data_IF_540856624191
#
_entry.id   IF_540856624191
#
_cell.length_a   1.000
_cell.length_b   1.000
_cell.length_c   1.000
_cell.angle_alpha   90.00
_cell.angle_beta   90.00
_cell.angle_gamma   90.00
#
_symmetry.space_group_name_H-M   'P 1'
#
loop_
_entity.id
_entity.type
_entity.pdbx_description
1 polymer ?
#
# COMPACT_ATOMS: atom_id res chain seq x y z
N UNK A 1 30.27 -24.87 -25.48
CA UNK A 1 31.08 -24.75 -24.02
C UNK A 1 30.62 -23.67 -23.16
N UNK A 2 30.96 -22.70 -23.42
CA UNK A 2 31.42 -21.35 -23.01
C UNK A 2 30.15 -20.53 -23.15
N UNK A 3 29.38 -20.69 -24.31
CA UNK A 3 28.04 -20.11 -24.74
C UNK A 3 26.75 -20.35 -23.74
N UNK A 4 26.69 -21.82 -23.32
CA UNK A 4 25.85 -22.51 -22.27
C UNK A 4 25.97 -22.21 -21.07
N UNK A 5 27.11 -21.78 -20.32
CA UNK A 5 27.33 -20.95 -19.02
C UNK A 5 26.76 -19.76 -19.35
N UNK A 6 27.03 -18.65 -20.09
CA UNK A 6 26.91 -17.34 -20.63
C UNK A 6 25.02 -17.20 -20.89
N UNK A 7 24.47 -18.39 -21.39
CA UNK A 7 23.36 -18.31 -21.24
C UNK A 7 22.45 -18.26 -19.96
N UNK A 8 22.88 -19.33 -19.11
CA UNK A 8 22.65 -20.08 -17.75
C UNK A 8 22.49 -18.67 -16.98
N UNK A 9 23.71 -18.04 -16.88
CA UNK A 9 24.01 -16.64 -15.97
C UNK A 9 22.55 -15.65 -16.42
N UNK A 10 22.81 -15.47 -17.93
CA UNK A 10 21.84 -14.67 -18.44
C UNK A 10 20.14 -14.77 -17.65
N UNK A 11 19.95 -16.05 -18.11
CA UNK A 11 18.75 -16.65 -16.99
C UNK A 11 18.56 -16.13 -15.73
N UNK A 12 19.85 -16.32 -15.16
CA UNK A 12 19.34 -15.90 -13.45
C UNK A 12 19.53 -14.18 -13.25
N UNK A 13 20.18 -13.48 -14.19
CA UNK A 13 20.17 -11.70 -14.24
C UNK A 13 19.10 -11.62 -14.62
N UNK A 14 18.27 -12.05 -15.98
CA UNK A 14 16.81 -12.12 -16.05
C UNK A 14 15.77 -12.25 -14.57
N UNK A 15 15.99 -13.29 -14.21
CA UNK A 15 14.78 -13.94 -13.12
C UNK A 15 15.04 -12.75 -12.00
N UNK A 16 16.67 -12.42 -11.79
CA UNK A 16 16.88 -11.40 -10.74
C UNK A 16 16.12 -10.26 -10.73
N UNK A 17 16.22 -9.45 -11.94
CA UNK A 17 15.96 -8.48 -12.31
C UNK A 17 14.54 -8.05 -12.25
N UNK A 18 13.68 -8.74 -12.92
CA UNK A 18 12.17 -9.42 -12.93
C UNK A 18 11.85 -9.56 -11.04
N UNK A 19 12.49 -9.95 -11.03
CA UNK A 19 11.68 -10.17 -9.30
C UNK A 19 12.28 -8.48 -8.12
N UNK A 20 13.54 -8.11 -8.32
CA UNK A 20 13.74 -6.82 -7.76
C UNK A 20 13.10 -5.74 -8.50
N UNK A 21 12.38 -5.98 -9.82
CA UNK A 21 11.53 -4.69 -9.90
C UNK A 21 10.26 -5.14 -9.65
N UNK A 22 9.54 -6.19 -9.62
CA UNK A 22 8.12 -6.54 -9.14
C UNK A 22 8.17 -6.10 -7.30
N UNK A 23 9.42 -6.13 -6.63
CA UNK A 23 9.61 -5.98 -5.11
C UNK A 23 9.47 -4.27 -5.16
N UNK A 24 9.79 -3.84 -6.00
CA UNK A 24 10.47 -2.41 -5.88
C UNK A 24 8.72 -1.94 -6.47
N UNK A 25 7.94 -2.17 -7.42
CA UNK A 25 6.62 -1.76 -7.52
C UNK A 25 5.50 -2.12 -6.49
N UNK A 26 5.73 -3.12 -5.59
CA UNK A 26 4.70 -3.31 -4.61
C UNK A 26 5.16 -2.56 -3.10
N UNK A 27 6.56 -2.21 -3.27
CA UNK A 27 6.76 -1.19 -2.20
C UNK A 27 6.97 0.27 -3.00
N UNK A 28 6.65 0.84 -4.02
CA UNK A 28 5.85 2.04 -4.17
C UNK A 28 4.31 2.32 -3.97
N UNK A 29 3.59 0.83 -3.95
CA UNK A 29 2.54 1.09 -4.38
C UNK A 29 2.29 1.51 -2.42
N UNK A 30 2.77 -0.06 -1.49
CA UNK A 30 2.87 0.63 -0.44
C UNK A 30 3.13 2.31 0.29
N UNK A 31 4.40 2.69 -0.28
CA UNK A 31 4.45 4.10 0.10
C UNK A 31 3.33 4.74 -0.21
N UNK A 32 3.02 4.94 -1.50
CA UNK A 32 1.58 5.77 -1.69
C UNK A 32 0.13 5.12 -0.93
N UNK A 33 -0.38 4.34 -0.66
CA UNK A 33 -0.81 4.04 0.26
C UNK A 33 -0.84 4.39 1.69
N UNK A 34 0.42 4.25 2.35
CA UNK A 34 0.48 4.80 3.67
C UNK A 34 0.77 6.42 3.79
N UNK A 35 1.21 7.26 2.55
CA UNK A 35 1.01 8.39 2.24
C UNK A 35 -0.30 9.11 2.40
N UNK A 36 -1.28 8.28 1.35
CA UNK A 36 -2.73 8.97 1.44
C UNK A 36 -3.04 8.96 3.12
N UNK A 37 -3.36 7.41 3.54
CA UNK A 37 -3.73 7.25 4.96
C UNK A 37 -3.31 8.31 6.33
N UNK A 38 -1.70 8.97 5.86
CA UNK A 38 -1.59 9.73 6.65
C UNK A 38 -2.06 10.92 6.31
N UNK A 39 -2.27 11.57 5.31
CA UNK A 39 -3.34 12.74 4.89
C UNK A 39 -4.64 12.47 5.00
N UNK A 40 -5.14 11.69 5.24
CA UNK A 40 -6.59 11.35 5.76
C UNK A 40 -6.89 11.49 6.86
N UNK A 41 -5.96 10.65 7.57
CA UNK A 41 -5.70 11.08 9.59
C UNK A 41 -5.70 12.38 9.88
N UNK A 42 -4.43 13.15 8.57
CA UNK A 42 -4.54 14.50 9.44
C UNK A 42 -5.90 15.51 9.30
N UNK A 43 -6.59 15.19 7.78
CA UNK A 43 -7.85 15.97 7.11
C UNK A 43 -8.57 15.50 8.62
N UNK A 44 -9.15 14.19 8.70
CA UNK A 44 -9.71 13.67 9.90
C UNK A 44 -9.35 14.57 11.10
N UNK A 45 -8.46 14.52 11.63
CA UNK A 45 -8.57 15.28 12.63
C UNK A 45 -8.48 16.83 13.03
N UNK A 46 -8.11 17.51 11.47
CA UNK A 46 -8.46 18.89 10.87
C UNK A 46 -9.91 19.31 11.64
N UNK A 47 -10.56 18.53 10.74
CA UNK A 47 -12.24 18.51 10.52
C UNK A 47 -12.80 18.30 12.20
N UNK A 48 -12.25 17.16 12.90
CA UNK A 48 -12.89 16.68 14.41
C UNK A 48 -12.59 17.85 15.13
N UNK A 49 -11.13 18.51 15.03
CA UNK A 49 -10.83 19.81 15.97
C UNK A 49 -12.12 20.66 15.66
N UNK A 50 -12.07 20.77 13.99
CA UNK A 50 -13.21 22.25 13.87
C UNK A 50 -14.59 22.63 14.70
N UNK A 51 -15.10 20.28 14.69
CA UNK A 51 -16.21 20.13 14.88
C UNK A 51 -16.65 20.51 16.53
N UNK A 52 -15.21 19.99 17.21
CA UNK A 52 -15.25 20.24 18.87
C UNK A 52 -15.35 21.65 19.20
N UNK A 53 -14.69 22.16 18.41
CA UNK A 53 -14.58 24.10 18.20
C UNK A 53 -15.45 24.94 18.44
N UNK A 54 -16.34 24.25 16.87
CA UNK A 54 -17.92 24.43 17.38
C UNK A 54 -19.18 24.28 17.99
N UNK A 55 -18.62 23.01 18.65
CA UNK A 55 -19.49 22.99 19.79
C UNK A 55 -19.51 23.40 21.30
N UNK A 56 -18.08 24.09 21.42
CA UNK A 56 -18.16 24.40 22.82
C UNK A 56 -17.58 25.52 22.71
N UNK A 57 -17.55 26.75 21.62
CA UNK A 57 -17.38 27.87 21.70
C UNK A 57 -18.86 28.67 21.90
N UNK A 58 -19.37 28.80 22.94
CA UNK A 58 -20.66 30.10 23.26
C UNK A 58 -20.40 30.85 22.72
N UNK A 59 -21.68 31.35 21.19
CA UNK A 59 -21.48 31.99 20.44
C UNK A 59 -20.58 33.86 20.22
N UNK A 60 -19.76 34.44 21.09
CA UNK A 60 -19.43 35.32 20.70
C UNK A 60 -19.09 36.03 19.24
N UNK A 61 -20.17 36.98 18.53
CA UNK A 61 -19.78 37.58 17.91
C UNK A 61 -18.53 37.01 16.64
N UNK A 62 -18.95 35.94 15.76
CA UNK A 62 -17.84 35.26 14.83
C UNK A 62 -18.41 36.22 13.77
N UNK A 63 -17.13 36.85 12.95
CA UNK A 63 -17.04 37.78 11.50
C UNK A 63 -18.36 37.55 10.84
N UNK A 64 -19.20 38.47 10.64
CA UNK A 64 -20.14 38.52 9.64
C UNK A 64 -20.00 38.11 8.49
N UNK A 65 -18.89 38.19 7.66
CA UNK A 65 -18.98 37.47 6.49
C UNK A 65 -19.03 35.87 6.53
N UNK A 66 -18.42 35.15 7.66
CA UNK A 66 -18.51 33.47 7.69
C UNK A 66 -20.44 33.11 8.20
N UNK A 67 -20.93 33.96 8.29
CA UNK A 67 -22.02 33.61 8.71
C UNK A 67 -23.18 33.55 7.75
N UNK A 68 -23.00 34.27 6.74
CA UNK A 68 -23.42 34.24 5.49
C UNK A 68 -23.22 33.07 4.38
N UNK A 69 -21.87 32.46 4.23
CA UNK A 69 -21.49 31.50 3.68
C UNK A 69 -22.01 30.41 3.90
N UNK A 70 -21.76 30.30 5.85
CA UNK A 70 -22.29 29.11 6.23
C UNK A 70 -24.04 28.77 6.48
N UNK A 71 -24.40 29.87 6.62
CA UNK A 71 -25.47 29.96 6.52
C UNK A 71 -26.45 29.24 5.28
N UNK A 72 -26.25 29.64 4.14
CA UNK A 72 -26.72 29.48 2.96
C UNK A 72 -26.13 27.95 2.35
N UNK A 73 -24.68 27.56 2.82
CA UNK A 73 -24.42 26.32 2.71
C UNK A 73 -25.19 25.09 3.76
N UNK A 74 -25.50 25.57 5.09
CA UNK A 74 -26.38 24.65 5.86
C UNK A 74 -27.60 24.84 5.87
N UNK A 75 -28.29 25.76 4.99
CA UNK A 75 -29.77 25.87 4.48
C UNK A 75 -29.87 24.87 3.22
N UNK A 76 -28.77 24.92 2.19
CA UNK A 76 -28.34 24.17 1.18
C UNK A 76 -28.78 22.44 1.25
N UNK A 77 -27.76 22.07 2.36
CA UNK A 77 -27.77 21.06 2.79
C UNK A 77 -29.01 20.39 3.64
N UNK A 78 -29.61 21.30 4.94
CA UNK A 78 -30.79 21.05 4.74
C UNK A 78 -32.05 20.69 4.26
N UNK A 79 -31.78 21.21 3.36
CA UNK A 79 -32.67 21.47 2.11
C UNK A 79 -32.76 19.93 1.14
N UNK A 80 -31.31 19.57 1.15
CA UNK A 80 -30.83 18.34 0.50
C UNK A 80 -31.12 17.02 1.09
N UNK A 81 -30.74 17.51 2.42
CA UNK A 81 -31.10 16.02 3.70
C UNK A 81 -32.60 15.72 4.13
N UNK A 82 -33.21 16.75 3.94
CA UNK A 82 -34.83 16.68 5.05
C UNK A 82 -35.22 17.10 4.17
N UNK A 83 -35.99 16.93 3.61
CA UNK A 83 -37.39 16.75 2.61
C UNK A 83 -38.30 16.90 3.58
N UNK A 84 -38.59 18.35 4.35
CA UNK A 84 -39.96 18.91 5.00
C UNK A 84 -40.17 17.86 6.23
N UNK A 85 -40.17 18.26 7.04
CA UNK A 85 -41.37 17.88 8.33
C UNK A 85 -40.17 17.51 9.74
N UNK A 86 -40.03 18.18 10.62
CA UNK A 86 -39.73 17.94 12.09
C UNK A 86 -37.94 18.41 12.05
N UNK A 87 -38.07 20.10 12.14
CA UNK A 87 -36.95 20.55 12.98
C UNK A 87 -37.54 21.60 13.80
N UNK A 88 -37.35 21.18 15.08
CA UNK A 88 -38.10 21.98 16.21
C UNK A 88 -37.36 23.46 16.20
N UNK A 89 -37.59 24.81 15.70
CA UNK A 89 -36.81 25.49 15.41
C UNK A 89 -35.59 26.32 16.91
N UNK A 90 -35.16 25.62 17.53
CA UNK A 90 -34.36 26.14 18.71
C UNK A 90 -32.96 25.32 18.81
N UNK A 91 -32.50 24.94 17.02
CA UNK A 91 -31.15 23.98 17.24
C UNK A 91 -30.62 25.19 16.81
N UNK A 92 -29.93 25.57 17.30
CA UNK A 92 -28.46 26.31 16.37
C UNK A 92 -28.36 25.88 15.37
N UNK A 93 -28.07 26.19 14.42
CA UNK A 93 -27.68 25.88 13.44
C UNK A 93 -26.12 25.48 12.90
N UNK A 94 -25.60 26.33 14.21
CA UNK A 94 -23.67 26.34 14.34
C UNK A 94 -23.37 24.54 15.06
N UNK A 95 -24.32 24.61 15.81
CA UNK A 95 -24.34 23.20 16.87
C UNK A 95 -24.58 21.79 16.00
N UNK A 96 -25.88 22.10 15.13
CA UNK A 96 -25.94 20.94 14.20
C UNK A 96 -24.61 20.99 12.85
N UNK A 97 -24.21 21.68 12.32
CA UNK A 97 -23.06 22.09 11.58
C UNK A 97 -21.79 21.30 12.84
N UNK A 98 -21.60 21.66 13.62
CA UNK A 98 -20.23 20.86 14.61
C UNK A 98 -20.66 19.09 14.51
N UNK A 99 -22.21 18.98 14.90
CA UNK A 99 -22.44 17.36 14.67
C UNK A 99 -22.42 16.54 13.37
N UNK A 100 -22.60 17.40 12.60
CA UNK A 100 -22.29 16.99 10.50
C UNK A 100 -20.81 16.67 11.12
N UNK A 101 -20.02 17.93 10.94
CA UNK A 101 -18.18 17.69 11.21
C UNK A 101 -17.90 16.56 11.90
N UNK A 102 -18.34 16.80 13.07
CA UNK A 102 -17.97 14.96 14.02
C UNK A 102 -18.23 14.11 13.38
N UNK A 103 -19.36 13.43 12.61
CA UNK A 103 -19.83 12.68 12.13
C UNK A 103 -18.75 12.13 11.37
N UNK A 104 -18.47 13.19 10.08
CA UNK A 104 -17.75 13.47 8.91
C UNK A 104 -16.54 12.71 9.13
N UNK A 105 -15.90 13.28 10.27
CA UNK A 105 -14.38 12.94 10.67
C UNK A 105 -14.25 11.44 11.12
N UNK A 106 -15.65 10.89 12.05
CA UNK A 106 -15.78 9.44 12.46
C UNK A 106 -15.73 8.68 11.17
N UNK A 107 -16.85 8.97 10.32
CA UNK A 107 -16.31 8.11 9.01
C UNK A 107 -15.03 8.37 8.43
N UNK A 108 -14.45 9.05 8.23
CA UNK A 108 -13.11 9.51 7.99
C UNK A 108 -11.91 8.54 8.71
N UNK A 109 -12.31 8.44 9.66
CA UNK A 109 -11.33 7.63 10.47
C UNK A 109 -11.86 6.43 10.70
N UNK A 110 -12.84 5.35 10.17
CA UNK A 110 -13.47 4.47 10.16
C UNK A 110 -12.74 4.22 8.65
N UNK A 111 -12.91 4.66 7.71
CA UNK A 111 -12.25 4.17 6.38
C UNK A 111 -10.55 4.11 6.54
N UNK A 112 -10.12 5.19 7.16
CA UNK A 112 -8.47 5.18 7.72
C UNK A 112 -8.09 3.66 7.96
N UNK A 113 -9.11 3.41 9.29
CA UNK A 113 -8.86 2.57 9.98
C UNK A 113 -8.80 1.17 9.35
N UNK A 114 -9.65 0.88 8.67
CA UNK A 114 -10.04 -0.14 7.66
C UNK A 114 -8.94 -0.30 6.81
N UNK A 115 -7.94 0.75 5.83
CA UNK A 115 -7.43 0.94 5.39
C UNK A 115 -5.90 0.67 5.92
N UNK A 116 -5.73 1.11 6.76
CA UNK A 116 -4.57 0.83 7.30
C UNK A 116 -4.24 -0.59 7.98
N UNK A 117 -5.49 -1.04 8.35
CA UNK A 117 -5.69 -2.59 8.96
C UNK A 117 -5.35 -3.70 7.92
N UNK A 118 -5.97 -3.35 6.49
CA UNK A 118 -5.64 -4.34 5.34
C UNK A 118 -4.03 -3.89 4.81
N UNK A 119 -3.59 -2.73 4.68
CA UNK A 119 -2.23 -2.58 4.16
C UNK A 119 -1.15 -2.75 5.00
N UNK A 120 -1.49 -2.34 5.79
CA UNK A 120 -0.81 -2.35 7.16
C UNK A 120 -0.62 -4.09 7.52
N UNK A 121 -1.24 -5.18 6.79
CA UNK A 121 -1.63 -6.53 6.96
C UNK A 121 -0.31 -7.12 7.07
N UNK A 122 0.36 -7.81 7.69
CA UNK A 122 1.50 -7.96 8.00
C UNK A 122 2.08 -9.24 6.22
N UNK A 123 0.94 -9.11 5.56
CA UNK A 123 1.25 -10.15 4.31
C UNK A 123 1.78 -9.49 3.75
N UNK A 124 1.09 -7.74 2.78
CA UNK A 124 2.17 -7.31 1.71
C UNK A 124 3.42 -6.69 1.90
N UNK A 125 3.55 -6.23 3.83
CA UNK A 125 5.28 -6.11 3.92
C UNK A 125 5.87 -7.72 3.78
N UNK A 126 5.38 -8.83 4.47
CA UNK A 126 6.11 -10.01 4.33
C UNK A 126 6.37 -10.15 3.01
N UNK A 127 5.09 -10.18 1.72
CA UNK A 127 5.57 -10.41 0.28
C UNK A 127 6.72 -9.79 -0.39
N UNK A 128 6.77 -8.16 -0.22
CA UNK A 128 7.62 -7.86 -0.60
C UNK A 128 8.77 -7.37 0.36
N UNK A 129 9.34 -8.09 1.39
CA UNK A 129 10.36 -8.81 2.09
C UNK A 129 11.04 -10.03 1.49
N UNK A 130 10.01 -10.87 1.38
CA UNK A 130 10.30 -12.47 0.78
C UNK A 130 10.74 -12.03 -0.65
N UNK A 131 10.15 -11.23 -1.25
CA UNK A 131 10.74 -10.92 -2.62
C UNK A 131 12.22 -10.16 -2.98
N UNK A 132 12.61 -9.55 -2.06
CA UNK A 132 13.40 -8.63 -1.87
C UNK A 132 14.51 -9.63 -1.63
N UNK A 133 14.64 -10.60 -0.40
CA UNK A 133 15.50 -11.68 -0.11
C UNK A 133 15.75 -12.78 -0.84
N UNK A 134 14.66 -12.70 -1.55
CA UNK A 134 14.94 -14.19 -3.09
C UNK A 134 15.44 -13.30 -3.74
N UNK A 135 15.66 -11.98 -4.26
CA UNK A 135 15.98 -11.32 -5.49
C UNK A 135 17.89 -11.53 -4.60
N UNK A 136 17.96 -10.91 -3.59
CA UNK A 136 19.30 -10.75 -3.40
C UNK A 136 19.97 -12.20 -2.82
N UNK A 137 19.18 -13.27 -2.95
CA UNK A 137 20.00 -14.30 -3.21
C UNK A 137 20.23 -15.26 -4.51
N UNK A 138 19.50 -15.20 -5.02
CA UNK A 138 19.79 -15.17 -6.93
C UNK A 138 20.60 -14.09 -7.00
N UNK A 139 20.71 -13.44 -6.31
CA UNK A 139 22.15 -12.18 -7.10
C UNK A 139 23.26 -12.87 -6.70
N UNK A 140 23.05 -13.24 -5.40
CA UNK A 140 24.59 -13.39 -4.99
C UNK A 140 24.90 -15.02 -5.45
N UNK A 141 23.68 -16.26 -5.85
CA UNK A 141 24.09 -16.98 -6.62
C UNK A 141 24.70 -17.14 -8.33
N UNK A 142 24.00 -15.84 -8.44
CA UNK A 142 24.67 -15.35 -10.05
C UNK A 142 26.55 -15.08 -10.09
N UNK A 143 26.67 -14.43 -9.01
CA UNK A 143 28.17 -13.92 -8.69
C UNK A 143 28.58 -15.26 -8.51
N UNK A 144 28.09 -16.25 -7.41
CA UNK A 144 28.72 -17.43 -7.16
C UNK A 144 29.24 -18.34 -8.53
N UNK A 145 28.21 -18.62 -8.81
CA UNK A 145 28.18 -19.15 -10.49
C UNK A 145 29.20 -18.74 -11.23
N UNK A 146 29.07 -17.38 -11.46
CA UNK A 146 30.44 -16.69 -12.71
C UNK A 146 31.74 -16.55 -12.21
N UNK A 147 32.01 -16.78 -10.70
CA UNK A 147 33.28 -16.85 -10.12
C UNK A 147 33.41 -18.35 -9.68
N UNK A 148 32.85 -19.38 -9.86
CA UNK A 148 32.96 -20.61 -9.61
C UNK A 148 33.51 -21.20 -8.57
N UNK A 149 33.03 -20.27 -7.46
CA UNK A 149 33.10 -20.46 -6.43
C UNK A 149 32.35 -20.83 -5.32
N UNK A 150 32.34 -21.35 -4.27
CA UNK A 150 31.90 -21.87 -3.09
C UNK A 150 31.40 -23.39 -3.94
N UNK A 151 29.93 -23.97 -3.88
CA UNK A 151 29.47 -25.11 -4.38
C UNK A 151 29.56 -25.21 -5.19
N UNK A 152 30.02 -24.48 -6.50
CA UNK A 152 30.45 -24.13 -7.77
C UNK A 152 31.97 -24.68 -7.97
N UNK A 153 32.80 -25.00 -6.94
CA UNK A 153 33.99 -25.39 -6.56
C UNK A 153 34.54 -26.83 -6.84
N UNK A 154 35.03 -27.12 -8.40
CA UNK A 154 35.51 -28.20 -8.37
C UNK A 154 34.88 -29.21 -9.58
N UNK A 155 33.00 -28.48 -9.39
CA UNK A 155 32.13 -28.94 -10.60
C UNK A 155 32.43 -29.14 -11.87
N UNK A 156 32.14 -29.87 -12.99
CA UNK A 156 32.09 -29.74 -14.43
C UNK A 156 31.10 -28.73 -14.76
N UNK A 157 31.19 -28.19 -15.99
CA UNK A 157 30.28 -27.26 -16.49
C UNK A 157 28.48 -27.44 -16.48
N UNK A 158 28.20 -28.64 -16.80
CA UNK A 158 26.98 -29.69 -16.64
C UNK A 158 26.66 -29.32 -15.33
N UNK A 159 27.28 -29.80 -14.24
CA UNK A 159 26.97 -30.50 -13.16
C UNK A 159 26.41 -28.92 -12.02
N UNK A 160 27.77 -27.92 -12.60
CA UNK A 160 27.29 -26.66 -11.96
C UNK A 160 26.01 -25.95 -13.08
N UNK A 161 25.83 -26.06 -14.06
CA UNK A 161 24.99 -25.48 -14.71
C UNK A 161 23.77 -25.66 -13.96
N UNK A 162 23.45 -27.33 -13.92
CA UNK A 162 22.48 -27.82 -13.29
C UNK A 162 22.28 -27.70 -11.80
N UNK A 163 23.00 -27.10 -10.79
CA UNK A 163 23.09 -27.24 -9.63
C UNK A 163 22.21 -25.69 -9.75
N UNK A 164 23.14 -24.65 -10.34
CA UNK A 164 22.58 -23.26 -10.31
C UNK A 164 20.81 -23.48 -10.96
N UNK A 165 20.57 -23.82 -12.30
CA UNK A 165 19.18 -24.05 -12.45
C UNK A 165 18.20 -23.96 -11.35
N UNK A 166 18.81 -25.40 -10.47
CA UNK A 166 17.89 -25.97 -9.50
C UNK A 166 17.70 -25.14 -8.59
N UNK A 167 18.42 -24.45 -7.82
CA UNK A 167 18.88 -23.53 -6.90
C UNK A 167 17.96 -21.86 -7.49
N UNK A 168 18.15 -21.64 -8.83
CA UNK A 168 17.78 -20.61 -8.94
C UNK A 168 15.72 -20.68 -8.80
N UNK A 169 15.07 -22.41 -9.30
CA UNK A 169 14.08 -22.88 -9.64
C UNK A 169 13.70 -22.66 -7.47
N UNK A 170 14.01 -23.46 -6.89
CA UNK A 170 13.98 -23.57 -5.60
C UNK A 170 13.71 -22.33 -5.05
N UNK A 171 14.39 -21.11 -5.48
CA UNK A 171 14.29 -19.55 -4.92
C UNK A 171 12.78 -18.98 -5.74
N UNK A 172 12.54 -19.49 -6.57
CA UNK A 172 11.49 -18.95 -7.49
C UNK A 172 10.37 -19.74 -6.93
N UNK A 173 10.29 -20.90 -6.74
CA UNK A 173 9.09 -21.90 -6.34
C UNK A 173 9.13 -21.38 -4.76
N UNK A 174 9.78 -21.35 -3.77
CA UNK A 174 9.60 -20.25 -2.49
C UNK A 174 8.52 -18.69 -2.40
N UNK A 175 8.53 -18.63 -3.15
CA UNK A 175 8.02 -16.97 -3.77
C UNK A 175 6.48 -17.78 -4.59
N UNK A 176 6.40 -18.60 -5.36
CA UNK A 176 5.20 -18.62 -5.59
C UNK A 176 4.02 -19.04 -4.13
N UNK A 177 4.46 -19.94 -3.28
CA UNK A 177 4.08 -20.09 -2.22
C UNK A 177 3.65 -19.07 -1.38
N UNK A 178 4.28 -18.11 -1.67
CA UNK A 178 3.94 -16.84 -1.03
C UNK A 178 3.40 -15.55 -1.86
N UNK A 179 3.18 -15.79 -2.97
CA UNK A 179 2.44 -14.87 -4.09
C UNK A 179 1.12 -15.42 -4.45
N UNK A 180 1.01 -16.63 -4.53
CA UNK A 180 -0.49 -17.34 -4.80
C UNK A 180 -1.81 -17.01 -3.92
N UNK A 181 -1.43 -16.88 -2.80
CA UNK A 181 -2.10 -16.05 -1.68
C UNK A 181 -2.72 -14.72 -2.12
N UNK A 182 -1.81 -13.93 -3.19
CA UNK A 182 -2.55 -12.71 -3.15
C UNK A 182 -2.50 -11.82 -4.68
N UNK A 183 -1.96 -12.65 -5.52
CA UNK A 183 -2.25 -12.45 -6.97
C UNK A 183 -2.73 -13.69 -7.90
N UNK A 184 -3.66 -13.26 -8.76
CA UNK A 184 -4.34 -13.87 -9.84
C UNK A 184 -3.11 -13.77 -10.77
N UNK A 185 -1.66 -13.06 -10.72
CA UNK A 185 -0.99 -12.76 -11.45
C UNK A 185 -0.09 -13.94 -12.13
N UNK A 186 -0.19 -14.91 -12.52
CA UNK A 186 0.84 -15.77 -12.98
C UNK A 186 2.20 -15.19 -13.66
N UNK A 187 2.44 -15.00 -13.27
CA UNK A 187 4.45 -14.99 -13.56
C UNK A 187 4.54 -15.97 -14.39
N UNK A 188 4.35 -15.90 -15.50
CA UNK A 188 4.68 -16.99 -16.70
C UNK A 188 6.41 -17.45 -16.57
N UNK A 189 6.46 -18.58 -16.52
CA UNK A 189 7.55 -19.26 -16.87
C UNK A 189 8.36 -18.86 -18.54
N UNK A 190 9.68 -18.72 -18.27
CA UNK A 190 10.25 -18.80 -19.87
C UNK A 190 10.15 -20.39 -20.06
N UNK A 191 9.88 -20.49 -21.57
CA UNK A 191 9.44 -22.20 -21.89
C UNK A 191 11.33 -22.99 -21.40
N UNK A 192 11.10 -23.93 -20.99
CA UNK A 192 12.76 -24.45 -20.68
C UNK A 192 13.19 -25.26 -22.31
#
# INVERSE_FOLDING_TARGET
MQKSLQETLDYGWKTYKSIAKASRENKKQIEKWQVAIFYLTISAAIVGGAAGYLQKVPIPKVLPFFEDALYHLAVNFKRFLFNNHLVNENFSLITTIGKWLGFLAAVILGVVSYFSSRILSNDKNQVWQNMRSVAEAIKSKCFLFATGKAEYLNLNDKDRTLLFLKQVEEYFNSLQNVVVMDTNETLKYPPV
#
